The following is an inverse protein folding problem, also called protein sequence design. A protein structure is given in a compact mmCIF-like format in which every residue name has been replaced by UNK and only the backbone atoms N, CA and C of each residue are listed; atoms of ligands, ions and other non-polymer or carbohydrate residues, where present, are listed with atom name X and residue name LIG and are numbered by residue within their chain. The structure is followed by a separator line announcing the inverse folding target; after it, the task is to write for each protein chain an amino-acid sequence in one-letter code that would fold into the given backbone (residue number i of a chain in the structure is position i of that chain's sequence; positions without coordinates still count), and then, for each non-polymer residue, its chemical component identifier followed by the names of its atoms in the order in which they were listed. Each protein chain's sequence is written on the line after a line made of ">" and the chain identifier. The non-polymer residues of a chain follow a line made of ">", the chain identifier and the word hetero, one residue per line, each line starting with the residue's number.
data_IF_729775104581
#
_entry.id   IF_729775104581
#
_cell.length_a   1.000
_cell.length_b   1.000
_cell.length_c   1.000
_cell.angle_alpha   90.00
_cell.angle_beta   90.00
_cell.angle_gamma   90.00
#
_symmetry.space_group_name_H-M   'P 1'
#
loop_
_entity.id
_entity.type
_entity.pdbx_description
1 polymer ?
#
# COMPACT_ATOMS: atom_id res chain seq x y z
N UNK A 1 -96.57 -1.51 -27.12
CA UNK A 1 -95.57 -2.38 -27.05
C UNK A 1 -93.77 -1.26 -27.10
N UNK A 2 -94.01 -1.37 -25.36
CA UNK A 2 -92.77 0.08 -25.33
C UNK A 2 -91.58 -0.86 -24.35
N UNK A 3 -90.73 -0.84 -25.26
CA UNK A 3 -89.23 -1.64 -25.10
C UNK A 3 -88.84 -0.12 -24.00
N UNK A 4 -88.35 -1.04 -22.72
CA UNK A 4 -87.50 -0.42 -21.53
C UNK A 4 -85.88 -0.77 -21.69
N UNK A 5 -85.01 0.05 -21.91
CA UNK A 5 -83.56 0.22 -22.24
C UNK A 5 -83.21 0.58 -20.73
N UNK A 6 -82.29 -0.43 -20.57
CA UNK A 6 -81.88 -0.30 -18.99
C UNK A 6 -80.46 -0.13 -19.23
N UNK A 7 -79.91 0.96 -18.73
CA UNK A 7 -78.65 1.48 -18.41
C UNK A 7 -77.95 1.05 -18.01
N UNK A 8 -76.59 0.66 -17.96
CA UNK A 8 -75.61 0.15 -16.89
C UNK A 8 -74.48 1.05 -16.51
N UNK A 9 -74.52 2.22 -15.71
CA UNK A 9 -73.48 2.51 -15.58
C UNK A 9 -72.56 1.79 -14.80
N UNK A 10 -71.36 1.83 -15.62
CA UNK A 10 -69.78 1.42 -14.90
C UNK A 10 -69.17 1.88 -14.14
N UNK A 11 -68.61 2.12 -13.01
CA UNK A 11 -67.95 3.27 -12.33
C UNK A 11 -66.26 2.43 -12.28
N UNK A 12 -66.12 3.21 -13.21
CA UNK A 12 -64.14 2.27 -13.35
C UNK A 12 -63.37 3.43 -12.18
N UNK A 13 -62.85 2.59 -10.93
CA UNK A 13 -62.13 2.91 -9.87
C UNK A 13 -61.24 2.94 -10.65
N UNK A 14 -60.41 4.28 -10.74
CA UNK A 14 -58.74 4.16 -11.01
C UNK A 14 -57.78 4.22 -9.50
N UNK A 15 -57.51 2.57 -9.56
CA UNK A 15 -56.57 2.68 -8.48
C UNK A 15 -55.17 3.05 -8.71
N UNK A 16 -54.67 4.65 -8.29
CA UNK A 16 -53.76 5.38 -8.50
C UNK A 16 -52.53 4.09 -8.07
N UNK A 17 -51.51 3.62 -8.63
CA UNK A 17 -50.17 3.42 -8.61
C UNK A 17 -49.75 4.03 -8.38
N UNK A 18 -49.54 4.90 -7.48
CA UNK A 18 -48.12 5.86 -6.81
C UNK A 18 -47.15 4.43 -7.09
N UNK A 19 -46.04 4.50 -8.00
CA UNK A 19 -45.04 3.80 -8.53
C UNK A 19 -43.99 5.14 -7.36
N UNK A 20 -43.74 4.22 -6.26
CA UNK A 20 -42.32 4.87 -5.69
C UNK A 20 -41.15 4.67 -6.23
N UNK A 21 -41.06 6.02 -7.04
CA UNK A 21 -39.61 5.96 -7.48
C UNK A 21 -38.48 4.90 -7.08
N UNK A 22 -37.75 4.12 -7.17
CA UNK A 22 -36.70 3.86 -6.83
C UNK A 22 -35.91 4.37 -7.11
N UNK A 23 -34.79 5.77 -6.12
CA UNK A 23 -34.32 6.71 -6.20
C UNK A 23 -32.99 5.46 -6.48
N UNK A 24 -32.34 5.47 -7.59
CA UNK A 24 -31.24 5.30 -8.22
C UNK A 24 -30.61 5.64 -7.38
N UNK A 25 -29.50 5.24 -6.17
CA UNK A 25 -28.60 5.22 -5.22
C UNK A 25 -27.64 5.36 -6.23
N UNK A 26 -27.07 6.50 -6.73
CA UNK A 26 -25.59 6.41 -7.12
C UNK A 26 -24.69 5.90 -6.53
N UNK A 27 -24.48 4.56 -7.14
CA UNK A 27 -23.12 3.74 -6.98
C UNK A 27 -21.81 4.40 -6.72
N UNK A 28 -20.87 5.08 -5.74
CA UNK A 28 -19.93 5.57 -5.91
C UNK A 28 -18.52 4.15 -6.00
N UNK A 29 -17.93 4.43 -6.73
CA UNK A 29 -17.13 3.63 -7.30
C UNK A 29 -15.86 4.16 -6.35
N UNK A 30 -14.89 3.49 -5.68
CA UNK A 30 -13.57 3.33 -5.76
C UNK A 30 -12.70 2.33 -6.06
N UNK A 31 -11.67 2.43 -6.66
CA UNK A 31 -10.41 2.37 -6.87
C UNK A 31 -9.35 2.50 -6.11
N UNK A 32 -8.79 1.39 -5.75
CA UNK A 32 -7.58 1.00 -4.86
C UNK A 32 -6.88 0.77 -5.17
N UNK A 33 -5.54 1.93 -5.30
CA UNK A 33 -4.34 1.37 -6.10
C UNK A 33 -3.25 0.96 -4.60
N UNK A 34 -2.73 -0.36 -5.59
CA UNK A 34 -2.13 -1.63 -4.80
C UNK A 34 -0.78 -1.66 -5.18
N UNK A 35 -0.59 -2.95 -5.44
CA UNK A 35 0.78 -3.38 -6.09
C UNK A 35 0.73 -4.34 -6.75
N UNK A 36 2.27 -5.27 -6.63
CA UNK A 36 1.84 -6.65 -7.95
C UNK A 36 1.59 -7.33 -6.44
N UNK A 37 1.08 -8.54 -7.42
CA UNK A 37 0.61 -9.86 -6.33
C UNK A 37 1.17 -10.67 -6.05
N UNK A 38 2.26 -10.06 -5.69
CA UNK A 38 3.48 -10.81 -5.28
C UNK A 38 3.71 -10.17 -3.85
N UNK A 39 3.07 -9.22 -3.72
CA UNK A 39 3.36 -7.97 -2.47
C UNK A 39 2.67 -8.47 -1.46
N UNK A 40 2.57 -7.50 -0.41
CA UNK A 40 1.24 -7.07 0.42
C UNK A 40 0.40 -6.38 0.22
N UNK A 41 0.28 -5.43 -0.45
CA UNK A 41 -0.67 -3.96 -1.04
C UNK A 41 -1.68 -5.00 -1.70
N UNK A 42 -1.79 -5.58 -2.13
CA UNK A 42 -2.66 -6.19 -3.11
C UNK A 42 -4.04 -7.12 -2.25
N UNK A 43 -3.04 -8.15 -1.26
CA UNK A 43 -4.03 -8.91 -0.80
C UNK A 43 -4.84 -8.06 0.70
N UNK A 44 -4.16 -7.29 0.89
CA UNK A 44 -4.73 -6.31 1.74
C UNK A 44 -5.70 -5.17 1.44
N UNK A 45 -5.55 -4.75 -0.25
CA UNK A 45 -6.29 -3.90 -0.61
C UNK A 45 -7.69 -4.40 -1.25
N UNK A 46 -7.27 -5.98 -1.67
CA UNK A 46 -9.05 -6.79 -1.94
C UNK A 46 -9.56 -7.12 -0.83
N UNK A 47 -8.68 -7.05 0.55
CA UNK A 47 -9.58 -7.25 1.76
C UNK A 47 -10.39 -6.05 1.80
N UNK A 48 -9.97 -4.79 1.78
CA UNK A 48 -10.54 -3.42 2.20
C UNK A 48 -11.16 -3.17 0.84
N UNK A 49 -11.20 -3.72 -0.37
CA UNK A 49 -12.56 -3.29 -0.97
C UNK A 49 -13.59 -4.28 -1.06
N UNK A 50 -13.32 -5.23 -0.40
CA UNK A 50 -14.35 -6.29 -0.07
C UNK A 50 -15.08 -6.28 1.37
N UNK A 51 -14.49 -5.58 2.58
CA UNK A 51 -14.60 -4.91 3.34
C UNK A 51 -15.25 -3.48 3.24
N UNK A 52 -15.11 -2.55 2.08
CA UNK A 52 -15.94 -1.20 1.96
C UNK A 52 -17.26 -1.57 0.69
N UNK A 53 -17.25 -2.77 -0.14
CA UNK A 53 -18.11 -2.82 -0.52
C UNK A 53 -19.73 -3.43 0.21
N UNK A 54 -19.11 -4.57 0.99
CA UNK A 54 -19.69 -5.04 2.61
C UNK A 54 -20.90 -4.41 2.91
N UNK A 55 -19.80 -3.57 3.78
CA UNK A 55 -19.86 -2.61 5.12
C UNK A 55 -20.73 -0.77 4.65
N UNK A 56 -19.92 -0.42 3.34
CA UNK A 56 -20.76 0.89 3.30
C UNK A 56 -21.81 1.08 2.19
N UNK A 57 -23.09 1.54 2.34
CA UNK A 57 -23.76 1.55 1.78
C UNK A 57 -23.72 2.31 0.46
N UNK A 58 -23.69 1.67 -0.97
CA UNK A 58 -24.01 2.22 -1.90
C UNK A 58 -22.51 2.74 -2.46
N UNK A 59 -20.95 2.12 -2.05
CA UNK A 59 -20.11 1.84 -2.30
C UNK A 59 -19.70 0.96 -3.07
N UNK A 60 -19.20 0.41 -3.85
CA UNK A 60 -18.39 -0.68 -4.92
C UNK A 60 -16.96 -0.35 -5.04
N UNK A 61 -15.85 -1.55 -4.12
CA UNK A 61 -14.68 -0.92 -4.40
C UNK A 61 -14.09 -2.01 -5.41
N UNK A 62 -12.67 -1.77 -5.51
CA UNK A 62 -12.16 -2.84 -6.28
C UNK A 62 -10.53 -2.77 -5.73
N UNK A 63 -9.51 -3.21 -5.90
CA UNK A 63 -8.18 -3.57 -5.93
C UNK A 63 -7.55 -3.04 -7.06
N UNK A 64 -6.40 -2.85 -7.36
CA UNK A 64 -6.11 -2.24 -8.51
C UNK A 64 -4.54 -3.26 -8.35
N UNK A 65 -4.06 -3.52 -9.26
CA UNK A 65 -2.69 -4.04 -9.61
C UNK A 65 -1.78 -3.25 -10.11
N UNK A 66 -0.83 -2.22 -9.35
CA UNK A 66 0.16 -1.53 -9.81
C UNK A 66 1.53 -1.97 -9.71
N UNK A 67 2.82 -1.07 -10.06
CA UNK A 67 3.94 -1.02 -9.31
C UNK A 67 4.36 -0.39 -8.23
N UNK A 68 3.23 0.22 -7.55
CA UNK A 68 3.11 0.22 -5.78
C UNK A 68 3.62 1.77 -6.17
N UNK A 69 3.83 2.18 -5.15
CA UNK A 69 3.93 3.51 -4.16
C UNK A 69 3.63 5.05 -5.40
N UNK A 70 4.89 4.58 -6.10
CA UNK A 70 4.62 6.16 -7.03
C UNK A 70 3.82 6.01 -8.24
N UNK A 71 3.65 4.87 -8.57
CA UNK A 71 2.30 4.63 -9.27
C UNK A 71 0.88 5.06 -9.02
N UNK A 72 0.93 4.41 -7.47
CA UNK A 72 -0.78 4.81 -7.10
C UNK A 72 -0.78 6.61 -6.94
N UNK A 73 0.46 6.74 -6.37
CA UNK A 73 -0.04 8.71 -6.20
C UNK A 73 0.55 9.39 -7.41
N UNK A 74 0.73 9.08 -9.04
CA UNK A 74 -0.03 9.44 -10.37
C UNK A 74 -1.01 9.10 -10.43
N UNK A 75 -1.34 7.97 -10.23
CA UNK A 75 -3.27 7.51 -10.36
C UNK A 75 -4.02 8.42 -9.50
N UNK A 76 -3.53 8.71 -8.38
CA UNK A 76 -4.50 9.52 -7.43
C UNK A 76 -3.95 11.35 -8.06
N UNK A 77 -3.15 11.81 -8.28
CA UNK A 77 -2.79 13.15 -9.25
C UNK A 77 -3.46 12.78 -10.27
N UNK A 78 -3.79 11.73 -10.98
CA UNK A 78 -4.44 11.84 -12.24
C UNK A 78 -5.59 11.75 -12.02
N UNK A 79 -6.52 11.78 -10.95
CA UNK A 79 -8.06 11.37 -10.73
C UNK A 79 -8.55 10.10 -10.90
N UNK A 80 -7.57 9.17 -11.52
CA UNK A 80 -7.72 7.67 -11.73
C UNK A 80 -7.97 6.65 -10.14
N UNK A 81 -7.08 6.98 -9.22
CA UNK A 81 -7.26 5.94 -7.96
C UNK A 81 -8.34 7.42 -6.85
N UNK A 82 -9.23 6.58 -6.15
CA UNK A 82 -9.98 7.09 -4.60
C UNK A 82 -8.57 6.73 -3.53
N UNK A 83 -8.30 5.67 -3.59
CA UNK A 83 -7.44 5.12 -2.37
C UNK A 83 -6.16 4.81 -2.88
N UNK A 84 -5.03 5.12 -2.11
CA UNK A 84 -3.71 4.19 -2.87
C UNK A 84 -3.16 3.67 -1.38
N UNK A 85 -2.11 3.04 -1.62
CA UNK A 85 -1.21 2.44 -0.74
C UNK A 85 -0.12 3.03 -1.17
N UNK A 86 1.10 3.63 -0.36
CA UNK A 86 2.07 4.43 -0.57
C UNK A 86 2.88 4.32 0.63
N UNK A 87 4.37 4.39 0.57
CA UNK A 87 5.12 4.66 1.77
C UNK A 87 5.52 6.30 1.75
N UNK A 88 5.79 6.15 3.42
CA UNK A 88 5.72 7.49 3.69
C UNK A 88 6.90 8.75 2.88
N UNK A 89 7.73 7.78 2.70
CA UNK A 89 8.82 8.49 1.65
C UNK A 89 8.52 9.11 0.19
N UNK A 90 7.63 8.07 0.00
CA UNK A 90 6.96 8.70 -1.46
C UNK A 90 5.78 9.55 -1.19
N UNK A 91 5.38 9.35 -0.57
CA UNK A 91 4.29 10.28 -0.19
C UNK A 91 4.64 11.81 0.18
N UNK A 92 5.68 12.08 0.87
CA UNK A 92 6.84 12.97 0.93
C UNK A 92 6.48 13.80 0.00
N UNK A 93 7.43 13.15 -0.72
CA UNK A 93 8.05 13.60 -2.23
C UNK A 93 7.09 13.72 -3.19
N UNK A 94 6.26 13.38 -3.23
CA UNK A 94 4.55 13.74 -4.31
C UNK A 94 4.31 14.90 -3.64
N UNK A 95 3.84 15.48 -2.60
CA UNK A 95 3.29 16.38 -1.49
C UNK A 95 4.32 17.85 -2.11
N UNK A 96 5.70 17.39 -2.14
CA UNK A 96 6.97 18.56 -2.30
C UNK A 96 7.00 18.57 -3.41
N UNK A 97 6.74 17.58 -4.60
CA UNK A 97 7.20 17.53 -5.89
C UNK A 97 9.36 17.24 -5.70
N UNK A 98 9.36 16.23 -5.30
CA UNK A 98 10.82 15.89 -4.95
C UNK A 98 10.66 14.41 -5.73
N UNK A 99 11.80 14.16 -6.08
CA UNK A 99 12.81 12.51 -7.31
C UNK A 99 11.71 12.42 -8.48
N UNK A 100 10.73 11.66 -8.12
CA UNK A 100 10.13 11.42 -9.18
C UNK A 100 8.72 12.37 -9.40
N UNK A 101 8.53 13.02 -8.66
CA UNK A 101 7.16 14.31 -8.70
C UNK A 101 7.68 15.83 -9.15
N UNK A 102 9.25 15.62 -9.42
CA UNK A 102 9.57 17.19 -9.73
C UNK A 102 9.08 17.77 -10.95
N UNK A 103 8.80 19.04 -10.30
CA UNK A 103 7.54 19.86 -11.45
C UNK A 103 5.97 19.33 -11.10
N UNK A 104 5.45 18.02 -10.46
CA UNK A 104 4.46 17.77 -10.75
C UNK A 104 3.88 17.08 -8.97
N UNK A 105 3.87 18.42 -8.33
CA UNK A 105 3.14 18.05 -6.78
C UNK A 105 1.91 17.47 -7.06
N UNK A 106 1.47 16.29 -6.11
CA UNK A 106 0.13 16.02 -6.11
C UNK A 106 -0.32 16.11 -4.58
N UNK A 107 -1.59 16.75 -4.61
CA UNK A 107 -2.35 17.06 -3.47
C UNK A 107 -3.20 15.76 -3.13
N UNK A 108 -2.31 15.45 -2.28
CA UNK A 108 -3.27 14.11 -1.15
C UNK A 108 -3.39 14.07 0.20
N UNK A 109 -3.66 13.50 0.48
CA UNK A 109 -3.81 13.38 2.36
C UNK A 109 -4.01 12.17 3.10
N UNK A 110 -3.42 11.75 4.15
CA UNK A 110 -3.31 10.68 4.96
C UNK A 110 -4.43 10.07 5.58
N UNK A 111 -5.38 9.34 5.21
CA UNK A 111 -6.20 8.15 5.54
C UNK A 111 -5.91 7.67 6.96
N UNK A 112 -5.22 6.77 6.64
CA UNK A 112 -4.07 6.09 8.42
C UNK A 112 -2.68 5.74 7.78
N UNK A 113 -1.60 6.08 8.77
CA UNK A 113 -0.82 5.22 9.33
C UNK A 113 -1.09 3.74 9.43
N UNK A 114 -0.66 2.58 8.64
CA UNK A 114 -0.97 1.71 8.84
C UNK A 114 0.05 0.00 8.70
N UNK A 115 1.07 0.15 8.52
CA UNK A 115 1.55 -0.50 8.97
C UNK A 115 3.28 -0.46 8.49
N UNK A 116 4.43 -1.03 9.41
CA UNK A 116 5.86 -0.71 9.36
C UNK A 116 6.21 -1.58 7.83
N UNK A 117 6.71 -0.75 6.48
CA UNK A 117 6.96 -1.98 5.38
C UNK A 117 8.37 -1.94 5.91
N UNK A 118 9.14 -3.37 5.90
CA UNK A 118 10.69 -3.36 6.25
C UNK A 118 11.55 -4.05 4.93
N UNK A 119 12.50 -2.77 4.65
CA UNK A 119 13.20 -3.31 3.69
C UNK A 119 14.24 -4.76 3.58
N UNK A 120 14.23 -5.40 2.65
CA UNK A 120 14.84 -6.35 2.64
C UNK A 120 15.78 -6.14 1.43
N UNK A 121 17.31 -7.21 1.75
CA UNK A 121 17.99 -7.18 0.71
C UNK A 121 18.02 -8.70 0.44
N UNK A 122 17.95 -9.28 -0.62
CA UNK A 122 17.85 -10.76 -0.50
C UNK A 122 18.78 -11.58 -1.40
N UNK A 123 19.12 -12.61 -0.72
CA UNK A 123 19.88 -13.32 -1.70
C UNK A 123 19.68 -15.20 -1.34
N UNK A 124 21.01 -15.55 -2.34
CA UNK A 124 20.76 -17.21 -1.30
C UNK A 124 22.49 -17.22 -0.77
N UNK A 125 22.35 -18.28 -0.29
CA UNK A 125 23.46 -18.85 0.55
C UNK A 125 24.47 -19.46 -0.67
N UNK A 126 25.97 -19.03 -0.83
CA UNK A 126 26.60 -19.61 -1.76
C UNK A 126 26.79 -18.50 -2.82
N UNK A 127 26.06 -17.25 -3.17
CA UNK A 127 26.04 -16.51 -3.13
C UNK A 127 27.42 -15.06 -3.72
N UNK A 128 28.31 -15.58 -2.34
CA UNK A 128 29.08 -14.72 -1.93
C UNK A 128 28.87 -13.83 -1.23
N UNK A 129 27.65 -12.99 -1.07
CA UNK A 129 27.20 -11.77 -0.91
C UNK A 129 26.73 -12.24 0.89
N UNK A 130 27.47 -11.00 1.76
CA UNK A 130 27.52 -11.24 3.25
C UNK A 130 27.39 -9.53 3.75
N UNK A 131 27.35 -9.10 2.81
CA UNK A 131 27.19 -7.52 2.99
C UNK A 131 26.35 -6.73 2.18
N UNK A 132 25.97 -5.15 2.29
CA UNK A 132 25.86 -4.33 1.20
C UNK A 132 27.12 -4.32 0.32
N UNK A 133 28.23 -4.02 0.63
CA UNK A 133 29.39 -3.68 -0.19
C UNK A 133 29.85 -4.90 -1.07
N UNK A 134 29.35 -6.42 -0.86
CA UNK A 134 29.18 -7.28 -1.81
C UNK A 134 28.26 -7.27 -2.76
N UNK A 135 27.43 -6.25 -3.10
CA UNK A 135 26.11 -6.08 -4.11
C UNK A 135 27.26 -5.48 -5.20
N UNK A 136 28.33 -4.92 -5.02
CA UNK A 136 29.39 -4.24 -5.91
C UNK A 136 29.90 -5.45 -7.06
N UNK A 137 29.62 -5.12 -8.69
CA UNK A 137 29.23 -5.77 -9.30
C UNK A 137 28.78 -6.97 -9.86
N UNK A 138 27.31 -7.07 -8.77
CA UNK A 138 26.50 -8.09 -8.87
C UNK A 138 25.67 -7.51 -10.13
N UNK A 139 24.20 -8.93 -10.43
CA UNK A 139 23.65 -8.22 -10.68
C UNK A 139 21.76 -8.18 -9.98
N UNK A 140 21.29 -6.98 -9.47
CA UNK A 140 20.50 -6.73 -8.50
C UNK A 140 19.08 -6.12 -9.10
N UNK A 141 18.37 -6.59 -8.41
CA UNK A 141 17.38 -6.43 -8.64
C UNK A 141 16.88 -5.38 -7.99
N UNK A 142 16.27 -3.75 -7.79
CA UNK A 142 16.28 -2.70 -7.33
C UNK A 142 14.74 -2.50 -7.29
N UNK A 143 13.96 -3.66 -7.75
CA UNK A 143 12.52 -2.93 -7.99
C UNK A 143 11.91 -2.60 -9.19
N UNK A 144 10.18 -3.16 -9.22
CA UNK A 144 9.71 -2.22 -10.29
C UNK A 144 9.74 -0.60 -10.69
N UNK A 145 10.09 -0.54 -12.11
CA UNK A 145 9.74 0.64 -12.35
C UNK A 145 8.74 1.29 -11.82
N UNK A 146 9.04 2.66 -11.34
CA UNK A 146 7.80 3.68 -10.63
C UNK A 146 7.48 3.24 -9.32
N UNK A 147 7.81 1.75 -8.95
CA UNK A 147 7.42 1.61 -7.33
C UNK A 147 8.34 2.34 -6.45
N UNK A 148 7.71 2.59 -4.95
CA UNK A 148 8.41 2.88 -3.67
C UNK A 148 9.74 1.73 -3.80
N UNK A 149 9.81 0.36 -4.16
CA UNK A 149 10.76 0.01 -3.61
C UNK A 149 12.41 0.44 -4.69
N UNK A 150 12.15 0.70 -5.85
CA UNK A 150 12.90 1.39 -6.38
C UNK A 150 13.44 2.26 -6.30
N UNK A 151 12.85 3.52 -5.48
CA UNK A 151 13.12 4.83 -4.87
C UNK A 151 13.90 4.25 -3.65
N UNK A 152 13.43 3.70 -2.55
CA UNK A 152 14.43 3.41 -1.82
C UNK A 152 15.26 2.78 -1.86
N UNK A 153 15.03 1.46 -2.59
CA UNK A 153 16.55 1.05 -2.87
C UNK A 153 17.70 1.94 -3.27
N UNK A 154 17.42 2.34 -4.21
CA UNK A 154 18.46 3.66 -4.75
C UNK A 154 18.96 4.41 -3.74
N UNK A 155 18.05 4.80 -2.62
CA UNK A 155 18.66 5.61 -1.19
C UNK A 155 19.37 4.80 -0.76
N UNK A 156 18.82 4.03 -0.26
CA UNK A 156 19.83 2.80 0.29
C UNK A 156 21.24 2.17 -0.35
N UNK A 157 21.26 2.11 -1.75
CA UNK A 157 22.67 1.89 -2.40
C UNK A 157 23.51 3.09 -2.39
N UNK A 158 23.05 4.26 -2.09
CA UNK A 158 23.87 5.47 -1.49
C UNK A 158 24.20 5.78 -0.57
N UNK A 159 22.81 5.81 0.46
CA UNK A 159 23.53 5.81 2.08
C UNK A 159 24.37 4.48 2.62
N UNK A 160 25.23 3.78 1.75
CA UNK A 160 26.41 2.90 1.82
C UNK A 160 27.70 3.23 0.62
N UNK A 161 27.36 4.40 0.22
CA UNK A 161 28.48 4.82 -0.80
C UNK A 161 28.71 4.40 -1.68
N UNK A 162 27.78 3.64 -2.59
CA UNK A 162 27.90 2.85 -3.52
C UNK A 162 26.99 4.05 -4.36
N UNK A 163 27.25 3.60 -6.10
CA UNK A 163 26.68 4.41 -7.18
C UNK A 163 25.69 3.39 -7.79
N UNK A 164 24.29 3.45 -7.97
CA UNK A 164 23.75 1.79 -8.10
C UNK A 164 23.53 1.75 -9.93
N UNK A 165 24.22 3.11 -10.73
CA UNK A 165 23.89 3.02 -11.76
C UNK A 165 25.60 2.44 -12.20
N UNK A 166 26.83 2.25 -11.63
CA UNK A 166 27.89 1.90 -11.77
C UNK A 166 28.46 0.93 -11.34
N UNK A 167 27.80 0.74 -10.11
CA UNK A 167 28.61 -0.38 -9.06
C UNK A 167 28.23 -1.73 -9.02
N UNK A 168 26.87 -1.70 -10.29
CA UNK A 168 26.34 -2.57 -10.22
C UNK A 168 25.46 -3.30 -11.71
N UNK A 169 25.12 -4.20 -11.77
CA UNK A 169 23.81 -4.13 -13.21
C UNK A 169 22.82 -4.47 -12.24
N UNK A 170 21.74 -3.71 -12.58
CA UNK A 170 21.20 -3.46 -12.24
C UNK A 170 20.15 -3.42 -12.80
N UNK A 171 18.75 -4.49 -12.44
CA UNK A 171 17.19 -5.03 -12.89
C UNK A 171 16.56 -4.47 -12.44
N UNK A 172 15.38 -4.14 -13.17
CA UNK A 172 14.23 -3.28 -12.22
C UNK A 172 12.72 -4.44 -12.79
N UNK A 173 12.52 -5.01 -11.92
CA UNK A 173 11.83 -5.97 -12.07
C UNK A 173 10.60 -6.27 -10.71
N UNK A 174 9.88 -6.50 -10.56
CA UNK A 174 8.82 -6.57 -9.70
C UNK A 174 9.07 -7.69 -8.41
N UNK A 175 8.45 -7.90 -7.34
CA UNK A 175 9.07 -8.83 -6.37
C UNK A 175 8.87 -10.09 -6.92
N UNK A 176 8.07 -10.32 -7.44
CA UNK A 176 7.79 -11.93 -8.04
C UNK A 176 8.47 -12.25 -9.15
N UNK A 177 9.00 -11.62 -9.99
CA UNK A 177 9.74 -11.67 -11.29
C UNK A 177 10.91 -11.55 -10.27
N UNK A 178 11.69 -11.01 -9.48
CA UNK A 178 12.72 -11.12 -9.24
C UNK A 178 13.04 -11.83 -7.95
N UNK A 179 12.26 -12.52 -7.63
CA UNK A 179 12.10 -14.35 -7.11
C UNK A 179 12.47 -15.24 -8.17
N UNK A 180 11.56 -15.12 -8.99
CA UNK A 180 11.46 -16.08 -10.63
C UNK A 180 13.34 -15.72 -10.89
N UNK A 181 13.94 -14.31 -10.96
CA UNK A 181 15.24 -14.22 -11.68
C UNK A 181 16.35 -14.65 -10.23
N UNK A 182 16.03 -14.89 -9.48
CA UNK A 182 17.11 -14.82 -8.52
C UNK A 182 17.02 -16.54 -8.52
N UNK A 183 15.54 -17.09 -8.38
CA UNK A 183 15.55 -18.75 -8.38
C UNK A 183 16.46 -19.44 -9.60
N UNK A 184 16.52 -18.63 -10.77
CA UNK A 184 17.09 -19.36 -12.26
C UNK A 184 18.46 -18.58 -12.08
N UNK A 185 18.82 -18.11 -11.14
CA UNK A 185 20.27 -17.32 -11.25
C UNK A 185 20.59 -16.35 -12.24
N UNK A 186 19.62 -15.25 -12.59
CA UNK A 186 19.44 -14.82 -13.48
C UNK A 186 19.76 -13.12 -12.81
N UNK A 187 19.47 -13.05 -11.72
CA UNK A 187 20.19 -12.18 -10.59
C UNK A 187 20.84 -12.55 -9.53
N UNK A 188 21.90 -11.74 -8.84
CA UNK A 188 22.76 -12.25 -7.23
C UNK A 188 21.54 -12.07 -6.54
N UNK A 189 21.24 -10.73 -6.07
CA UNK A 189 20.46 -10.09 -5.05
C UNK A 189 19.35 -9.34 -5.16
N UNK A 190 18.10 -9.03 -4.98
CA UNK A 190 16.42 -8.31 -4.66
C UNK A 190 16.38 -7.56 -3.79
N UNK A 191 16.24 -6.35 -3.98
CA UNK A 191 16.11 -5.36 -2.84
C UNK A 191 14.18 -5.33 -2.93
N UNK A 192 13.74 -5.17 -2.15
CA UNK A 192 12.08 -5.23 -1.43
C UNK A 192 12.02 -4.85 -0.52
N UNK A 193 10.69 -3.64 -0.47
CA UNK A 193 10.62 -3.03 0.47
C UNK A 193 9.07 -3.18 0.74
N UNK A 194 8.44 -4.10 2.09
CA UNK A 194 7.06 -4.35 2.39
C UNK A 194 6.79 -5.12 3.37
N UNK A 195 5.80 -5.60 3.55
CA UNK A 195 5.35 -6.59 5.17
C UNK A 195 5.88 -7.73 5.13
N UNK A 196 6.27 -8.25 6.16
CA UNK A 196 6.20 -8.80 6.47
C UNK A 196 5.49 -10.13 7.39
N UNK A 197 5.28 -11.44 6.60
CA UNK A 197 5.97 -12.21 5.37
C UNK A 197 5.49 -11.42 4.30
N UNK A 198 6.43 -11.50 3.35
CA UNK A 198 6.25 -10.98 1.71
C UNK A 198 5.97 -12.77 1.18
N UNK A 199 4.54 -12.70 -0.07
CA UNK A 199 4.40 -13.89 0.01
C UNK A 199 5.50 -14.31 -1.37
N UNK A 200 6.34 -13.30 -2.03
CA UNK A 200 6.90 -14.17 -3.03
C UNK A 200 8.59 -14.41 -2.25
N UNK A 201 8.67 -13.65 -1.02
CA UNK A 201 9.84 -14.00 -0.44
C UNK A 201 9.82 -15.40 0.37
N UNK A 202 8.71 -15.38 1.03
CA UNK A 202 8.45 -17.27 1.68
C UNK A 202 8.34 -18.49 0.16
N UNK A 203 8.17 -17.92 -0.78
CA UNK A 203 7.90 -18.64 -2.05
C UNK A 203 9.24 -18.92 -2.33
N UNK A 204 10.36 -17.86 -2.57
CA UNK A 204 11.67 -17.96 -2.55
C UNK A 204 12.52 -19.04 -1.08
N UNK A 205 12.21 -18.76 -0.06
CA UNK A 205 12.15 -19.47 0.91
C UNK A 205 12.16 -20.89 1.48
N UNK A 206 10.77 -21.02 0.87
CA UNK A 206 10.13 -22.37 0.59
C UNK A 206 11.10 -23.10 -0.49
N UNK A 207 11.90 -23.01 -1.51
CA UNK A 207 12.19 -23.30 -2.60
C UNK A 207 13.15 -24.19 -2.31
N UNK A 208 13.24 -25.57 -2.81
CA UNK A 208 14.10 -27.19 -2.39
C UNK A 208 15.72 -26.48 -3.36
N UNK A 209 16.47 -26.75 -1.96
CA UNK A 209 17.94 -26.28 -2.75
C UNK A 209 18.41 -24.64 -2.73
N UNK A 210 17.26 -24.30 -2.06
CA UNK A 210 17.53 -22.57 -1.99
C UNK A 210 17.57 -22.39 -0.58
N UNK A 211 18.52 -21.96 0.07
CA UNK A 211 18.75 -21.25 1.05
C UNK A 211 18.45 -19.39 0.94
N UNK A 212 17.88 -19.08 1.71
CA UNK A 212 17.69 -17.56 1.91
C UNK A 212 18.35 -16.83 2.71
N UNK A 213 19.19 -15.68 2.31
CA UNK A 213 19.79 -14.92 2.97
C UNK A 213 19.23 -13.31 3.09
N UNK A 214 19.04 -12.90 4.21
CA UNK A 214 18.72 -11.58 4.29
C UNK A 214 19.82 -11.18 4.54
N UNK A 215 20.08 -9.84 3.97
CA UNK A 215 21.62 -8.77 4.45
C UNK A 215 21.20 -7.86 4.82
N UNK A 216 22.00 -7.68 6.49
CA UNK A 216 21.78 -6.52 7.48
C UNK A 216 22.14 -5.31 6.53
N UNK A 217 21.63 -4.16 6.87
CA UNK A 217 21.45 -3.03 6.05
C UNK A 217 21.50 -1.76 7.20
N UNK A 218 20.79 -2.11 8.97
CA UNK A 218 20.26 -1.17 9.48
C UNK A 218 21.42 -0.05 9.81
N UNK A 219 22.72 -0.23 9.62
CA UNK A 219 23.73 0.94 9.85
C UNK A 219 23.54 1.91 8.75
N UNK A 220 22.63 2.10 7.69
CA UNK A 220 22.66 2.86 6.56
C UNK A 220 21.48 4.02 6.60
N UNK A 221 20.57 3.55 8.06
CA UNK A 221 19.31 4.65 8.20
C UNK A 221 19.96 5.65 8.86
N UNK A 222 21.35 6.00 9.53
CA UNK A 222 21.57 7.11 9.82
C UNK A 222 21.56 7.85 8.65
N UNK A 223 23.11 8.01 7.55
CA UNK A 223 22.45 8.24 6.39
C UNK A 223 21.64 8.67 5.37
N UNK A 224 21.02 7.74 5.24
CA UNK A 224 19.47 7.87 4.95
C UNK A 224 18.53 9.12 5.50
N UNK A 225 18.26 8.92 6.72
CA UNK A 225 18.03 10.17 7.66
C UNK A 225 18.46 11.30 7.54
N UNK A 226 19.73 11.54 7.08
CA UNK A 226 20.48 12.67 6.79
C UNK A 226 20.29 13.47 5.55
N UNK A 227 20.19 12.50 4.68
CA UNK A 227 20.14 12.85 3.33
C UNK A 227 18.58 12.98 2.54
N UNK A 228 17.48 11.94 3.36
CA UNK A 228 16.20 12.22 2.72
C UNK A 228 14.86 12.66 3.83
N UNK A 229 15.60 12.51 4.90
CA UNK A 229 14.86 13.15 6.04
C UNK A 229 14.27 12.19 6.85
N UNK A 230 13.75 12.15 8.24
CA UNK A 230 13.81 11.29 9.42
C UNK A 230 12.48 10.18 9.46
N UNK A 231 11.90 10.18 7.86
CA UNK A 231 11.51 9.10 7.73
C UNK A 231 11.91 7.17 7.66
N UNK A 232 13.04 7.02 7.65
CA UNK A 232 13.85 5.84 7.99
C UNK A 232 13.98 5.22 9.20
N UNK A 233 13.73 4.22 9.97
CA UNK A 233 13.53 3.57 11.22
C UNK A 233 14.96 2.77 11.17
N UNK A 234 16.04 2.18 11.75
CA UNK A 234 16.68 1.01 11.99
C UNK A 234 15.37 0.30 12.54
N UNK A 235 15.61 -1.18 12.27
CA UNK A 235 14.56 -1.92 13.44
C UNK A 235 15.10 -3.76 12.47
N UNK A 236 14.33 -4.28 13.15
CA UNK A 236 15.00 -5.86 12.60
C UNK A 236 14.07 -6.40 11.98
N UNK A 237 14.23 -7.51 10.94
CA UNK A 237 13.36 -8.59 10.73
C UNK A 237 13.87 -9.62 11.39
N UNK A 238 12.68 -9.98 12.18
CA UNK A 238 12.95 -11.17 13.18
C UNK A 238 13.54 -12.79 12.70
N UNK A 239 13.99 -13.44 13.64
CA UNK A 239 14.46 -14.78 13.04
C UNK A 239 12.71 -15.52 12.76
N UNK A 240 12.96 -16.47 11.64
CA UNK A 240 11.52 -17.13 11.40
C UNK A 240 10.31 -16.82 10.91
N UNK A 241 11.14 -15.74 10.52
CA UNK A 241 10.13 -14.65 9.82
C UNK A 241 9.60 -15.17 8.44
N UNK A 242 11.26 -16.09 7.76
CA UNK A 242 10.24 -16.83 6.75
C UNK A 242 11.57 -17.82 6.86
N UNK A 243 11.26 -19.28 5.95
CA UNK A 243 11.81 -20.48 5.98
C UNK A 243 13.08 -20.39 6.23
N UNK A 244 13.56 -21.33 6.64
CA UNK A 244 15.18 -20.73 6.81
C UNK A 244 16.27 -19.83 7.60
N UNK A 245 15.37 -18.66 8.10
CA UNK A 245 16.33 -17.78 8.08
C UNK A 245 16.28 -17.82 9.34
N UNK A 246 17.08 -18.10 10.11
CA UNK A 246 17.36 -18.48 11.97
C UNK A 246 17.81 -17.16 12.87
N UNK A 247 18.26 -16.30 12.23
CA UNK A 247 18.62 -15.23 12.65
C UNK A 247 18.14 -13.82 12.38
N UNK A 248 18.17 -12.73 13.40
CA UNK A 248 17.31 -11.51 13.27
C UNK A 248 18.20 -11.09 12.16
N UNK A 249 17.73 -9.82 10.99
CA UNK A 249 18.10 -9.41 10.14
C UNK A 249 18.35 -7.21 10.85
N UNK A 250 19.31 -7.04 10.86
CA UNK A 250 18.82 -5.26 10.89
C UNK A 250 18.27 -4.85 9.50
N UNK A 251 17.40 -4.13 9.54
CA UNK A 251 16.88 -3.45 8.41
C UNK A 251 16.45 -2.15 8.79
N UNK A 252 16.04 -1.74 7.62
CA UNK A 252 15.44 -0.15 7.50
C UNK A 252 13.73 -0.45 7.40
N UNK A 253 12.94 0.38 7.84
CA UNK A 253 11.95 0.55 7.79
C UNK A 253 11.57 1.96 7.41
N UNK A 254 10.23 1.77 6.94
CA UNK A 254 9.41 2.91 6.48
C UNK A 254 7.86 2.94 6.69
N UNK A 255 7.03 3.73 7.06
CA UNK A 255 5.62 3.49 7.41
C UNK A 255 4.75 3.49 6.03
N UNK A 256 4.52 2.72 5.76
CA UNK A 256 2.97 2.25 4.82
C UNK A 256 2.20 3.16 5.21
N UNK A 257 1.23 4.11 4.49
CA UNK A 257 0.18 5.29 4.17
C UNK A 257 -1.10 4.16 3.45
N UNK A 258 -1.82 4.86 3.74
CA UNK A 258 -3.40 4.89 3.03
C UNK A 258 -3.65 6.11 2.91
N UNK A 259 -3.57 6.68 1.58
CA UNK A 259 -3.92 8.03 1.09
C UNK A 259 -4.94 8.46 0.29
N UNK A 260 -5.45 9.26 -0.14
CA UNK A 260 -6.57 9.84 -0.67
C UNK A 260 -6.56 10.89 -0.99
N UNK A 261 -7.01 11.78 -2.01
CA UNK A 261 -6.85 12.87 -2.79
C UNK A 261 -7.40 14.08 -1.89
N UNK A 262 -6.78 15.12 -1.31
CA UNK A 262 -6.97 16.24 -0.71
C UNK A 262 -8.18 16.65 -0.56
N UNK A 263 -8.76 16.17 -1.72
CA UNK A 263 -10.44 16.97 -1.92
C UNK A 263 -11.46 16.08 -2.04
N UNK A 264 -11.01 14.67 -1.39
CA UNK A 264 -11.82 12.99 -1.47
C UNK A 264 -13.14 13.71 -0.52
N UNK A 265 -14.16 13.39 -0.50
CA UNK A 265 -15.39 13.59 0.60
C UNK A 265 -15.30 13.11 1.93
N UNK A 266 -15.32 14.24 2.89
CA UNK A 266 -15.01 14.00 4.17
C UNK A 266 -15.76 13.25 4.72
N UNK A 267 -17.29 12.83 4.25
CA UNK A 267 -18.07 11.67 5.33
C UNK A 267 -17.72 10.01 4.60
N UNK A 268 -17.28 9.93 3.13
CA UNK A 268 -16.61 9.10 2.33
C UNK A 268 -15.33 8.41 3.80
N UNK A 269 -14.54 9.27 3.75
CA UNK A 269 -12.91 9.23 4.29
C UNK A 269 -13.01 9.01 5.37
N UNK A 270 -13.97 9.52 6.46
CA UNK A 270 -14.32 9.43 8.02
C UNK A 270 -14.93 7.75 7.82
N UNK A 271 -15.80 6.99 7.28
CA UNK A 271 -16.39 5.97 6.91
C UNK A 271 -15.48 4.96 6.83
N UNK A 272 -14.89 5.37 5.88
CA UNK A 272 -13.18 4.36 5.38
C UNK A 272 -12.72 4.35 6.69
N UNK A 273 -11.94 5.29 7.39
CA UNK A 273 -11.07 5.63 8.34
C UNK A 273 -12.05 4.62 9.59
N UNK A 274 -13.04 5.02 10.02
CA UNK A 274 -13.66 3.80 11.04
C UNK A 274 -14.15 2.22 10.37
N UNK A 275 -14.24 2.11 9.44
CA UNK A 275 -14.04 0.86 9.43
C UNK A 275 -12.98 -0.17 9.51
N UNK A 276 -12.02 0.46 8.89
CA UNK A 276 -10.70 0.01 9.30
C UNK A 276 -10.61 -0.35 10.57
N UNK A 277 -10.67 0.44 11.65
CA UNK A 277 -10.47 0.02 12.94
C UNK A 277 -11.52 -0.73 13.37
N UNK A 278 -12.57 -0.67 13.32
CA UNK A 278 -13.62 -1.09 13.69
C UNK A 278 -13.12 -2.45 13.01
N UNK A 279 -13.38 -2.58 12.13
CA UNK A 279 -13.24 -4.28 11.43
C UNK A 279 -11.63 -4.24 11.53
N UNK A 280 -10.77 -4.21 11.71
CA UNK A 280 -9.37 -4.17 11.79
C UNK A 280 -8.80 -5.56 11.89
N UNK A 281 -9.96 -6.53 12.62
CA UNK A 281 -9.32 -8.60 12.70
C UNK A 281 -10.03 -9.36 10.92
N UNK A 282 -10.41 -8.62 10.19
CA UNK A 282 -11.14 -8.70 9.11
C UNK A 282 -9.64 -8.71 8.19
N UNK A 283 -8.73 -7.38 7.80
CA UNK A 283 -7.45 -7.05 7.40
C UNK A 283 -6.46 -7.97 8.10
N UNK A 284 -6.60 -8.26 9.19
CA UNK A 284 -5.42 -9.02 10.08
C UNK A 284 -5.67 -10.44 9.52
N UNK A 285 -6.96 -11.22 9.25
CA UNK A 285 -7.24 -12.86 8.52
C UNK A 285 -6.42 -12.38 7.33
N UNK A 286 -6.08 -11.59 6.16
CA UNK A 286 -5.87 -11.22 4.92
C UNK A 286 -4.49 -11.35 5.26
N UNK A 287 -3.64 -10.44 5.93
CA UNK A 287 -2.19 -10.22 6.27
C UNK A 287 -1.75 -9.58 7.59
N UNK A 288 -1.54 -10.65 8.61
CA UNK A 288 -1.20 -9.66 9.74
C UNK A 288 -0.29 -8.88 10.46
N UNK A 289 0.31 -7.86 9.36
CA UNK A 289 0.57 -6.69 9.77
C UNK A 289 -0.33 -5.77 9.56
N UNK A 290 -1.38 -6.14 9.16
CA UNK A 290 -2.29 -5.00 9.50
C UNK A 290 -2.86 -5.23 11.22
N UNK A 291 -2.59 -5.99 11.79
CA UNK A 291 -2.10 -5.69 13.73
C UNK A 291 -1.78 -4.28 13.68
N UNK A 292 -0.87 -3.65 13.14
CA UNK A 292 -0.24 -2.85 12.89
C UNK A 292 -0.88 -1.18 13.15
N UNK A 293 -2.44 -1.91 12.55
CA UNK A 293 -3.11 -0.77 12.48
C UNK A 293 -3.79 -0.49 13.61
N UNK A 294 -3.32 0.90 14.33
CA UNK A 294 -3.41 1.06 15.91
C UNK A 294 -3.40 2.76 16.37
N UNK A 295 -4.69 3.02 17.05
CA UNK A 295 -4.95 4.18 16.87
C UNK A 295 -3.55 5.39 17.48
N UNK A 296 -2.47 4.73 18.39
CA UNK A 296 -1.24 4.92 19.05
C UNK A 296 -0.40 5.47 17.67
N UNK A 297 -0.53 4.91 17.07
CA UNK A 297 0.60 4.69 15.71
C UNK A 297 0.10 5.91 14.65
N UNK A 298 -0.85 6.68 14.53
CA UNK A 298 -1.67 7.47 14.10
C UNK A 298 -1.33 8.42 14.81
N UNK A 299 -0.75 9.46 15.54
CA UNK A 299 -0.03 10.24 16.42
C UNK A 299 1.21 10.25 16.56
N UNK A 300 2.45 9.18 15.75
CA UNK A 300 3.80 9.36 16.50
C UNK A 300 4.75 10.21 14.96
N UNK A 301 4.05 10.82 14.40
CA UNK A 301 4.79 11.43 13.57
C UNK A 301 5.41 10.38 12.02
N UNK A 302 4.73 9.39 11.74
CA UNK A 302 5.12 8.01 10.84
C UNK A 302 4.52 8.90 9.57
N UNK A 303 3.10 9.98 9.70
CA UNK A 303 3.20 10.38 8.77
C UNK A 303 3.36 11.44 8.23
N UNK A 304 4.45 11.95 7.48
CA UNK A 304 4.87 13.47 6.89
C UNK A 304 4.28 14.16 5.95
N UNK A 305 3.38 13.31 5.85
CA UNK A 305 2.02 14.75 4.88
C UNK A 305 0.81 14.64 6.08
N UNK A 306 0.01 15.88 6.29
CA UNK A 306 -1.40 15.91 6.94
C UNK A 306 -2.28 14.95 6.77
N UNK A 307 -2.99 14.53 7.63
CA UNK A 307 -4.47 13.99 7.47
C UNK A 307 -5.38 14.60 6.64
N UNK A 308 -6.15 13.44 6.26
CA UNK A 308 -7.55 13.50 5.88
C UNK A 308 -8.77 14.62 6.90
N UNK A 309 -9.76 15.48 7.14
CA UNK A 309 -10.44 15.94 7.83
C UNK A 309 -11.37 15.04 8.31
N UNK A 310 -11.90 14.04 7.24
CA UNK A 310 -12.53 13.03 7.63
C UNK A 310 -11.76 11.94 8.36
N UNK A 311 -10.33 11.76 8.30
CA UNK A 311 -9.76 10.47 9.15
C UNK A 311 -9.49 11.42 10.46
N UNK A 312 -8.89 12.66 10.92
CA UNK A 312 -8.88 13.54 11.74
C UNK A 312 -10.15 13.62 12.79
N UNK A 313 -11.23 13.52 12.14
CA UNK A 313 -12.78 13.34 12.84
C UNK A 313 -12.47 12.27 13.68
N UNK A 314 -12.46 10.73 12.66
CA UNK A 314 -13.17 9.85 13.38
C UNK A 314 -11.52 9.85 14.77
N UNK A 315 -10.28 9.53 13.84
CA UNK A 315 -9.29 9.80 15.02
C UNK A 315 -9.46 10.75 16.62
N UNK A 316 -9.92 11.90 16.26
CA UNK A 316 -10.18 12.67 17.42
C UNK A 316 -11.03 12.09 18.03
N UNK A 317 -12.61 11.84 17.82
CA UNK A 317 -13.66 10.96 18.43
C UNK A 317 -12.89 9.69 19.36
N UNK A 318 -11.70 9.10 19.13
CA UNK A 318 -10.94 7.98 19.65
C UNK A 318 -9.73 8.70 20.71
N UNK A 319 -10.11 9.81 20.90
CA UNK A 319 -9.15 10.60 21.93
C UNK A 319 -7.64 11.00 20.87
N UNK A 320 -7.55 11.03 19.81
CA UNK A 320 -6.44 10.93 18.58
C UNK A 320 -6.39 12.17 17.72
N UNK A 321 -5.35 12.96 18.30
CA UNK A 321 -5.12 14.36 17.83
C UNK A 321 -4.00 14.35 16.47
N UNK A 322 -4.04 14.52 15.28
CA UNK A 322 -3.42 14.24 14.33
C UNK A 322 -3.18 15.65 13.45
N UNK A 323 -1.96 16.08 12.55
CA UNK A 323 -2.07 17.10 11.84
C UNK A 323 -2.86 17.30 10.71
N UNK A 324 -3.83 18.16 10.53
CA UNK A 324 -4.86 18.59 8.84
C UNK A 324 -4.30 19.77 8.30
N UNK A 325 -3.00 19.99 8.42
CA UNK A 325 -2.41 21.41 7.74
C UNK A 325 -1.41 21.10 7.15
#
# INVERSE_FOLDING_TARGET
>A
MRRFIAGLVAVIAAAGFTAAGAQDKKTTRISIGTGGTGGVYYPLGGGLAAMLSKYVPGVEATAEVTAGSIANLQLIGGGKSEVGFTMADAAWDAVNGFDKFTGRKVALRTLVVFYPNRMHVVTVEGSGINSMKDLKGKRVSTGAPVSGTEVTAMRLIEAFGMDPNKDMTRERLSVAESVSALKDGKIDALFWVGGVPTPSITDLAATPGKTIKLIDHGDGAENMRKKFGPIYVKNKILANAYPGETRDTTNIDVWNLLVVPADADDNLVYQITKLMFEKKDELVRVHKDAGFLELANQATGASPIPFHPGAARYLKERGITVNVK
#
